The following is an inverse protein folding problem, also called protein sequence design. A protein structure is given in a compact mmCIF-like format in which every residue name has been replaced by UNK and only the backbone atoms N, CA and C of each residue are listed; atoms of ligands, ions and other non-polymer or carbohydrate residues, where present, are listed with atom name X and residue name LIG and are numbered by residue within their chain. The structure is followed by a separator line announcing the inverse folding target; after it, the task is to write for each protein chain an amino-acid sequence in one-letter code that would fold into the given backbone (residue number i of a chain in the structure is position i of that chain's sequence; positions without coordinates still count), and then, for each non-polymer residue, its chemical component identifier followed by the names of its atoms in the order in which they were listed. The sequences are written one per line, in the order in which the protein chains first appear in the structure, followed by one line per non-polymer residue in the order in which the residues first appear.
data_IF_746866491729
#
_entry.id   IF_746866491729
#
_cell.length_a   1.000
_cell.length_b   1.000
_cell.length_c   1.000
_cell.angle_alpha   90.00
_cell.angle_beta   90.00
_cell.angle_gamma   90.00
#
_symmetry.space_group_name_H-M   'P 1'
#
loop_
_entity.id
_entity.type
_entity.pdbx_description
1 polymer ?
#
# COMPACT_ATOMS: atom_id res chain seq x y z
N UNK A 1 36.10 0.48 55.73
CA UNK A 1 35.88 1.10 54.93
C UNK A 1 35.65 0.83 53.10
N UNK A 2 34.78 0.74 52.96
CA UNK A 2 34.48 0.33 51.77
C UNK A 2 34.18 1.79 50.84
N UNK A 3 35.11 1.87 49.82
CA UNK A 3 34.94 2.61 48.75
C UNK A 3 33.83 2.37 47.72
N UNK A 4 32.77 2.84 47.45
CA UNK A 4 32.06 2.33 46.62
C UNK A 4 31.91 3.27 45.16
N UNK A 5 32.84 2.67 44.48
CA UNK A 5 33.30 3.31 42.90
C UNK A 5 32.23 3.11 41.61
N UNK A 6 31.75 4.14 41.70
CA UNK A 6 30.47 4.61 41.00
C UNK A 6 30.88 4.68 39.39
N UNK A 7 30.74 3.97 38.81
CA UNK A 7 31.03 4.01 37.15
C UNK A 7 30.21 4.65 36.35
N UNK A 8 30.75 5.92 36.12
CA UNK A 8 30.09 6.89 35.48
C UNK A 8 29.87 6.19 33.95
N UNK A 9 28.54 5.96 33.37
CA UNK A 9 28.22 5.43 31.96
C UNK A 9 28.34 6.84 31.33
N UNK A 10 28.76 7.60 30.81
CA UNK A 10 29.08 7.97 29.65
C UNK A 10 28.29 8.06 28.51
N UNK A 11 27.32 8.50 29.03
CA UNK A 11 26.28 8.36 27.58
C UNK A 11 26.53 9.19 26.20
N UNK A 12 27.43 8.10 25.51
CA UNK A 12 27.32 8.52 23.99
C UNK A 12 26.80 9.29 23.25
N UNK A 13 26.13 10.47 23.67
CA UNK A 13 25.50 11.05 22.70
C UNK A 13 25.22 10.45 21.43
N UNK A 14 24.53 10.23 20.91
CA UNK A 14 24.71 10.09 19.17
C UNK A 14 24.22 11.08 18.40
N UNK A 15 24.92 11.97 17.63
CA UNK A 15 25.20 13.34 17.03
C UNK A 15 24.11 13.01 15.84
N UNK A 16 22.49 13.50 15.98
CA UNK A 16 21.98 13.18 14.81
C UNK A 16 21.22 14.18 13.83
N UNK A 17 22.60 14.91 13.64
CA UNK A 17 22.87 16.46 12.26
C UNK A 17 22.31 15.91 11.14
N UNK A 18 22.15 14.49 10.83
CA UNK A 18 20.99 14.70 9.25
C UNK A 18 19.64 14.48 9.86
N UNK A 19 18.65 14.09 11.17
CA UNK A 19 17.72 14.18 11.16
C UNK A 19 17.10 16.00 11.94
N UNK A 20 18.20 16.81 12.26
CA UNK A 20 17.87 18.09 12.33
C UNK A 20 17.88 18.75 11.08
N UNK A 21 18.71 18.57 10.49
CA UNK A 21 18.61 19.08 8.58
C UNK A 21 17.10 18.17 7.98
N UNK A 22 16.80 17.63 8.17
CA UNK A 22 15.19 17.00 7.53
C UNK A 22 14.57 17.68 8.26
N UNK A 23 14.46 18.05 9.64
CA UNK A 23 13.26 18.79 10.33
C UNK A 23 13.29 20.28 9.72
N UNK A 24 14.45 21.04 9.90
CA UNK A 24 14.92 22.46 9.78
C UNK A 24 14.35 22.56 8.11
N UNK A 25 14.66 22.01 7.30
CA UNK A 25 14.41 22.32 5.87
C UNK A 25 12.92 22.26 5.74
N UNK A 26 11.79 20.90 6.55
CA UNK A 26 10.45 20.93 6.22
C UNK A 26 9.59 22.19 6.72
N UNK A 27 10.32 22.61 8.32
CA UNK A 27 10.35 23.59 8.68
C UNK A 27 10.00 25.22 7.68
N UNK A 28 11.29 25.10 7.10
CA UNK A 28 11.69 26.37 5.80
C UNK A 28 10.55 26.02 4.63
N UNK A 29 10.40 24.98 4.35
CA UNK A 29 9.33 24.44 3.31
C UNK A 29 7.96 24.49 3.52
N UNK A 30 7.71 24.77 4.96
CA UNK A 30 6.34 25.34 5.32
C UNK A 30 5.83 26.24 5.25
N UNK A 31 6.88 26.84 5.87
CA UNK A 31 6.77 28.75 6.09
C UNK A 31 6.89 28.90 4.46
N UNK A 32 7.86 29.03 3.84
CA UNK A 32 8.15 29.62 2.23
C UNK A 32 7.46 28.94 1.43
N UNK A 33 6.93 27.88 1.33
CA UNK A 33 5.78 27.17 0.13
C UNK A 33 4.45 27.99 -0.11
N UNK A 34 3.91 29.02 1.17
CA UNK A 34 3.06 29.70 1.50
C UNK A 34 3.03 30.57 0.40
N UNK A 35 4.15 31.37 0.09
CA UNK A 35 4.86 32.81 -0.41
C UNK A 35 5.65 32.75 -1.93
N UNK A 36 6.28 31.96 -1.87
CA UNK A 36 6.70 31.22 -3.14
C UNK A 36 7.02 30.05 -4.07
N UNK A 37 5.51 29.90 -4.45
CA UNK A 37 5.03 28.32 -4.86
C UNK A 37 6.06 27.73 -5.71
N UNK A 38 6.72 27.92 -6.89
CA UNK A 38 7.90 27.28 -6.99
C UNK A 38 9.57 26.36 -6.26
N UNK A 39 9.43 27.29 -5.88
CA UNK A 39 10.41 26.86 -5.14
C UNK A 39 10.07 26.20 -3.87
N UNK A 40 9.24 26.04 -3.32
CA UNK A 40 8.82 25.24 -2.03
C UNK A 40 8.46 23.75 -2.50
N UNK A 41 7.82 23.18 -3.44
CA UNK A 41 7.61 22.15 -4.15
C UNK A 41 9.20 21.19 -4.39
N UNK A 42 9.99 22.26 -4.76
CA UNK A 42 11.75 21.46 -4.75
C UNK A 42 12.48 21.30 -3.36
N UNK A 43 12.22 22.16 -2.35
CA UNK A 43 12.43 21.63 -1.26
C UNK A 43 11.76 20.98 -0.19
N UNK A 44 10.80 20.73 -0.40
CA UNK A 44 9.82 19.71 0.09
C UNK A 44 10.37 18.68 -0.09
N UNK A 45 10.87 18.00 -1.66
CA UNK A 45 11.07 16.59 -1.97
C UNK A 45 12.44 16.60 -1.22
N UNK A 46 13.05 17.58 -1.45
CA UNK A 46 14.54 17.30 -0.75
C UNK A 46 14.68 16.69 0.96
N UNK A 47 13.71 17.51 2.02
CA UNK A 47 13.26 17.50 2.43
C UNK A 47 12.56 15.84 3.13
N UNK A 48 11.63 14.93 1.98
CA UNK A 48 11.51 13.87 2.45
C UNK A 48 12.43 12.71 2.19
N UNK A 49 13.45 13.34 1.22
CA UNK A 49 14.35 12.22 0.79
C UNK A 49 15.34 12.51 2.05
N UNK A 50 16.00 13.36 2.87
CA UNK A 50 16.43 13.78 3.86
C UNK A 50 16.12 12.73 4.92
N UNK A 51 14.52 13.19 5.26
CA UNK A 51 14.01 12.20 6.43
C UNK A 51 14.13 10.78 6.24
N UNK A 52 13.77 10.20 4.67
CA UNK A 52 13.43 8.72 4.51
C UNK A 52 14.90 8.35 5.24
N UNK A 53 15.88 8.96 4.56
CA UNK A 53 17.65 8.68 4.65
C UNK A 53 17.58 8.19 6.36
N UNK A 54 17.55 9.61 6.98
CA UNK A 54 17.21 9.90 7.84
C UNK A 54 17.32 8.44 9.35
N UNK A 55 15.90 8.19 8.46
CA UNK A 55 14.89 7.18 9.49
C UNK A 55 15.42 5.45 8.97
N UNK A 56 16.36 5.44 8.56
CA UNK A 56 17.52 4.04 7.67
C UNK A 56 18.47 4.44 8.49
N UNK A 57 19.32 5.40 8.57
CA UNK A 57 20.66 5.59 8.66
C UNK A 57 20.44 5.73 10.36
N UNK A 58 19.73 6.46 10.96
CA UNK A 58 20.29 7.07 12.95
C UNK A 58 18.94 6.95 13.70
N UNK A 59 17.89 6.07 13.05
CA UNK A 59 16.23 6.22 13.37
C UNK A 59 16.10 7.75 14.67
N UNK A 60 16.66 8.44 14.50
CA UNK A 60 16.24 9.82 14.95
C UNK A 60 15.29 10.03 15.42
N UNK A 61 14.41 10.25 16.19
CA UNK A 61 12.75 11.11 16.50
C UNK A 61 12.46 11.60 16.07
N UNK A 62 13.79 12.70 15.73
CA UNK A 62 13.63 14.12 14.99
C UNK A 62 13.45 14.08 13.28
N UNK A 63 13.76 13.31 12.53
CA UNK A 63 13.79 12.53 11.34
C UNK A 63 12.51 12.06 10.93
N UNK A 64 11.89 11.27 11.82
CA UNK A 64 10.64 10.92 11.85
C UNK A 64 9.92 12.12 11.81
N UNK A 65 10.03 12.71 12.90
CA UNK A 65 9.00 13.88 13.04
C UNK A 65 9.29 15.03 11.88
N UNK A 66 10.60 15.03 11.40
CA UNK A 66 10.55 15.90 9.91
C UNK A 66 9.91 15.36 8.70
N UNK A 67 9.73 14.36 8.27
CA UNK A 67 8.82 13.33 7.66
C UNK A 67 7.65 13.46 7.64
N UNK A 68 6.90 13.44 9.14
CA UNK A 68 5.75 13.66 9.13
C UNK A 68 5.41 15.18 8.62
N UNK A 69 6.08 16.20 9.36
CA UNK A 69 5.90 17.47 9.16
C UNK A 69 5.87 18.21 7.63
N UNK A 70 6.91 17.41 7.00
CA UNK A 70 7.13 17.32 5.53
C UNK A 70 6.29 16.91 4.69
N UNK A 71 5.64 15.70 4.80
CA UNK A 71 4.26 15.47 4.19
C UNK A 71 3.15 16.55 4.53
N UNK A 72 2.84 16.64 5.59
CA UNK A 72 1.98 17.44 6.37
C UNK A 72 1.93 18.89 5.40
N UNK A 73 2.97 19.44 5.22
CA UNK A 73 3.45 20.75 4.66
C UNK A 73 2.95 20.43 2.87
N UNK A 74 4.09 19.36 2.41
CA UNK A 74 3.49 18.93 0.77
C UNK A 74 1.76 19.24 0.46
N UNK A 75 1.02 18.00 1.98
CA UNK A 75 -0.38 17.95 1.42
C UNK A 75 -1.08 19.65 1.19
N UNK A 76 -0.55 20.13 2.34
CA UNK A 76 -1.07 21.93 2.30
C UNK A 76 -0.70 22.47 1.28
N UNK A 77 0.27 22.32 0.70
CA UNK A 77 1.25 23.13 -0.48
C UNK A 77 0.04 22.95 -1.70
N UNK A 78 -0.20 21.47 -1.73
CA UNK A 78 -1.14 20.99 -3.53
C UNK A 78 -2.52 21.50 -2.93
N UNK A 79 -3.16 21.49 -1.79
CA UNK A 79 -4.23 22.13 -1.34
C UNK A 79 -4.67 23.43 -1.85
N UNK A 80 -3.47 24.61 -1.15
CA UNK A 80 -3.11 25.90 -1.90
C UNK A 80 -3.10 26.68 -3.38
N UNK A 81 -2.40 25.17 -3.75
CA UNK A 81 -2.16 25.50 -5.56
C UNK A 81 -3.41 25.35 -6.55
N UNK A 82 -4.37 24.37 -5.57
CA UNK A 82 -5.62 23.52 -6.44
C UNK A 82 -6.88 24.95 -5.90
N UNK A 83 -6.85 25.20 -4.83
CA UNK A 83 -7.40 26.75 -4.57
C UNK A 83 -7.23 27.68 -5.29
N UNK A 84 -6.42 28.10 -5.71
CA UNK A 84 -5.44 29.75 -6.42
C UNK A 84 -5.92 28.85 -7.59
N UNK A 85 -6.24 28.12 -8.50
CA UNK A 85 -6.61 27.46 -9.66
C UNK A 85 -8.30 27.61 -9.76
N UNK A 86 -9.05 27.78 -8.50
CA UNK A 86 -10.18 27.52 -8.54
C UNK A 86 -11.26 26.44 -9.13
N UNK A 87 -10.75 24.97 -8.94
CA UNK A 87 -10.90 24.08 -9.49
C UNK A 87 -11.40 23.11 -7.77
N UNK A 88 -12.26 24.25 -7.23
CA UNK A 88 -12.44 23.65 -5.85
C UNK A 88 -13.66 22.43 -5.64
N UNK A 89 -14.51 22.03 -6.64
CA UNK A 89 -15.75 21.38 -6.58
C UNK A 89 -15.61 19.65 -7.11
N UNK A 90 -14.74 19.52 -7.54
CA UNK A 90 -14.53 17.83 -8.14
C UNK A 90 -13.63 17.34 -7.01
N UNK A 91 -12.16 17.97 -6.80
CA UNK A 91 -10.95 17.23 -6.27
C UNK A 91 -11.40 17.02 -4.80
N UNK A 92 -12.03 17.70 -4.31
CA UNK A 92 -12.67 18.14 -2.66
C UNK A 92 -13.40 16.65 -2.50
N UNK A 93 -14.90 16.31 -3.41
CA UNK A 93 -15.16 14.76 -3.37
C UNK A 93 -14.25 13.64 -3.63
N UNK A 94 -13.27 13.32 -4.19
CA UNK A 94 -12.58 12.56 -3.85
C UNK A 94 -11.57 12.59 -3.00
N UNK A 95 -10.98 13.39 -2.35
CA UNK A 95 -10.48 13.33 -0.79
C UNK A 95 -10.96 12.97 -0.08
N UNK A 96 -12.11 13.53 -0.08
CA UNK A 96 -13.55 12.69 1.25
C UNK A 96 -13.41 11.22 1.86
N UNK A 97 -13.21 10.58 0.06
CA UNK A 97 -13.72 9.09 0.22
C UNK A 97 -12.39 8.74 0.56
N UNK A 98 -11.27 9.03 -0.04
CA UNK A 98 -9.42 8.79 0.40
C UNK A 98 -9.32 8.57 2.49
N UNK A 99 -10.00 10.13 2.84
CA UNK A 99 -9.37 10.51 4.09
C UNK A 99 -9.81 9.29 4.86
N UNK A 100 -11.13 8.72 5.24
CA UNK A 100 -11.58 7.84 5.93
C UNK A 100 -10.44 6.67 6.20
N UNK A 101 -9.96 6.71 5.85
CA UNK A 101 -8.86 5.36 6.05
C UNK A 101 -7.92 5.65 6.81
N UNK A 102 -7.56 6.55 7.88
CA UNK A 102 -6.16 7.48 8.01
C UNK A 102 -6.35 7.43 9.52
N UNK A 103 -7.86 7.99 10.03
CA UNK A 103 -7.86 8.35 11.77
C UNK A 103 -9.58 7.49 12.49
N UNK A 104 -8.39 6.30 12.83
CA UNK A 104 -8.83 6.06 14.15
C UNK A 104 -8.37 4.35 14.74
N UNK A 105 -7.50 4.27 15.10
CA UNK A 105 -6.95 2.98 16.03
C UNK A 105 -6.36 3.20 17.43
N UNK A 106 -7.90 3.35 18.55
CA UNK A 106 -7.96 3.16 19.40
C UNK A 106 -9.37 2.64 20.38
N UNK A 107 -9.61 1.49 20.58
CA UNK A 107 -9.86 0.28 21.06
C UNK A 107 -11.12 0.82 21.17
N UNK A 108 -12.13 -0.51 21.31
CA UNK A 108 -13.24 -1.37 21.88
C UNK A 108 -14.43 -1.23 21.05
N UNK A 109 -14.55 -2.74 20.53
CA UNK A 109 -16.46 -3.21 20.26
C UNK A 109 -17.05 -2.20 19.84
N UNK A 110 -17.04 -2.19 18.84
CA UNK A 110 -18.67 -2.25 18.06
C UNK A 110 -18.53 -3.50 16.68
N UNK A 111 -19.72 -4.53 16.74
CA UNK A 111 -19.81 -5.37 15.86
C UNK A 111 -20.72 -4.23 15.22
N UNK A 112 -20.02 -3.83 14.01
CA UNK A 112 -20.75 -3.14 12.49
C UNK A 112 -21.20 -4.18 11.71
N UNK A 113 -22.59 -4.65 11.58
CA UNK A 113 -23.06 -5.35 10.36
C UNK A 113 -22.55 -4.61 9.04
N UNK A 114 -21.62 -5.59 9.10
CA UNK A 114 -20.57 -5.30 7.34
C UNK A 114 -22.05 -5.70 6.13
N UNK A 115 -22.10 -4.53 5.42
CA UNK A 115 -22.60 -4.41 4.31
C UNK A 115 -22.57 -6.19 3.38
N UNK A 116 -22.82 -7.21 3.60
CA UNK A 116 -22.96 -8.39 2.85
C UNK A 116 -22.23 -7.74 1.24
N UNK A 117 -21.64 -7.37 1.01
CA UNK A 117 -20.95 -8.03 -0.33
C UNK A 117 -20.90 -9.38 -1.03
N UNK A 118 -21.73 -9.57 -1.67
CA UNK A 118 -21.83 -10.71 -2.70
C UNK A 118 -20.66 -10.91 -2.99
N UNK A 119 -20.01 -12.15 -3.50
CA UNK A 119 -18.94 -12.31 -4.90
C UNK A 119 -19.39 -12.73 -5.82
N UNK A 120 -18.82 -12.32 -7.14
CA UNK A 120 -19.30 -12.78 -8.30
C UNK A 120 -18.18 -14.09 -7.66
N UNK A 121 -18.86 -15.00 -8.92
CA UNK A 121 -18.78 -16.14 -8.48
C UNK A 121 -17.95 -16.63 -10.03
N UNK A 122 -16.85 -16.98 -10.49
CA UNK A 122 -16.17 -16.77 -11.38
C UNK A 122 -14.98 -18.41 -11.49
N UNK A 123 -14.57 -18.58 -12.87
CA UNK A 123 -13.07 -18.91 -12.66
C UNK A 123 -12.21 -18.47 -13.74
N UNK A 124 -11.21 -19.28 -13.79
CA UNK A 124 -10.01 -18.71 -14.18
C UNK A 124 -10.08 -18.63 -15.55
N UNK A 125 -10.64 -19.83 -15.99
CA UNK A 125 -11.53 -20.00 -17.80
C UNK A 125 -12.15 -18.98 -18.18
N UNK A 126 -12.98 -18.70 -17.02
CA UNK A 126 -14.38 -17.40 -18.06
C UNK A 126 -13.31 -16.60 -18.11
N UNK A 127 -12.82 -16.05 -16.87
CA UNK A 127 -12.19 -14.55 -17.13
C UNK A 127 -11.13 -14.68 -18.38
N UNK A 128 -10.62 -15.81 -18.45
CA UNK A 128 -9.52 -15.53 -19.08
C UNK A 128 -9.75 -15.96 -20.79
N UNK A 129 -10.82 -16.33 -20.85
CA UNK A 129 -11.31 -16.38 -22.25
C UNK A 129 -12.18 -14.94 -22.54
N UNK A 130 -12.44 -13.87 -21.35
CA UNK A 130 -13.85 -12.94 -21.54
C UNK A 130 -12.21 -11.83 -22.00
N UNK A 131 -10.78 -11.96 -21.24
CA UNK A 131 -9.75 -11.12 -22.03
C UNK A 131 -9.02 -11.53 -22.97
N UNK A 132 -9.47 -12.59 -23.30
CA UNK A 132 -8.81 -12.76 -24.87
C UNK A 132 -9.89 -12.45 -25.89
N UNK A 133 -11.40 -12.53 -25.64
CA UNK A 133 -12.27 -12.54 -26.35
C UNK A 133 -12.32 -10.64 -26.41
N UNK A 134 -12.35 -9.70 -25.73
CA UNK A 134 -12.38 -8.22 -25.37
C UNK A 134 -11.80 -7.82 -24.07
N UNK A 135 -10.53 -7.34 -24.17
CA UNK A 135 -9.71 -7.11 -23.51
C UNK A 135 -9.89 -5.66 -22.86
N UNK A 136 -10.59 -4.89 -23.24
CA UNK A 136 -11.14 -3.36 -22.28
C UNK A 136 -12.63 -3.71 -22.18
N UNK A 137 -13.50 -5.08 -22.70
CA UNK A 137 -14.83 -5.28 -21.91
C UNK A 137 -14.14 -6.38 -20.95
N UNK A 138 -13.87 -6.59 -20.95
CA UNK A 138 -13.29 -8.05 -19.10
C UNK A 138 -12.63 -7.00 -18.39
N UNK A 139 -12.02 -5.58 -18.64
CA UNK A 139 -11.19 -4.76 -17.38
C UNK A 139 -12.70 -4.04 -17.12
N UNK A 140 -13.38 -3.71 -17.96
CA UNK A 140 -14.67 -2.88 -17.49
C UNK A 140 -15.27 -3.73 -16.68
N UNK A 141 -15.24 -5.00 -16.95
CA UNK A 141 -16.12 -5.91 -16.46
C UNK A 141 -15.70 -6.41 -15.21
N UNK A 142 -14.32 -6.63 -14.50
CA UNK A 142 -13.51 -7.27 -13.60
C UNK A 142 -12.98 -6.65 -13.16
N UNK A 143 -12.54 -5.50 -13.35
CA UNK A 143 -11.37 -4.62 -12.41
C UNK A 143 -12.36 -3.98 -11.28
N UNK A 144 -11.63 -4.02 -10.31
CA UNK A 144 -11.92 -3.88 -8.82
C UNK A 144 -13.55 -4.46 -8.22
N UNK A 145 -13.64 -5.53 -9.00
CA UNK A 145 -14.87 -5.92 -8.87
C UNK A 145 -14.41 -7.31 -7.98
N UNK A 146 -15.01 -7.52 -6.53
CA UNK A 146 -15.37 -8.45 -5.57
C UNK A 146 -15.89 -9.97 -6.08
N UNK A 147 -14.44 -11.03 -6.24
CA UNK A 147 -14.71 -12.22 -6.86
C UNK A 147 -14.38 -13.58 -6.10
N UNK A 148 -15.49 -14.32 -6.17
CA UNK A 148 -15.02 -15.84 -5.61
C UNK A 148 -14.34 -16.54 -6.68
N UNK A 149 -13.14 -16.84 -6.90
CA UNK A 149 -12.38 -16.98 -8.06
C UNK A 149 -11.85 -18.50 -7.95
N UNK A 150 -12.09 -19.52 -8.54
CA UNK A 150 -12.00 -21.00 -8.49
C UNK A 150 -10.73 -21.00 -9.65
N UNK A 151 -9.83 -21.90 -9.53
CA UNK A 151 -8.42 -21.79 -10.80
C UNK A 151 -7.83 -23.22 -9.62
N UNK A 152 -6.57 -23.65 -10.78
CA UNK A 152 -5.82 -24.63 -10.66
C UNK A 152 -4.51 -24.29 -9.91
N UNK A 153 -3.86 -24.27 -9.38
CA UNK A 153 -2.29 -24.20 -8.31
C UNK A 153 -1.45 -24.40 -9.41
N UNK A 154 -1.03 -23.10 -10.03
CA UNK A 154 0.35 -23.28 -10.33
C UNK A 154 1.59 -23.14 -9.95
N UNK A 155 1.75 -22.17 -9.32
CA UNK A 155 3.06 -21.75 -8.71
C UNK A 155 2.58 -20.76 -7.22
N UNK A 156 3.64 -21.21 -6.47
CA UNK A 156 4.10 -20.56 -5.58
C UNK A 156 5.31 -19.62 -5.13
N UNK A 157 5.20 -18.20 -4.65
CA UNK A 157 6.37 -17.80 -4.64
C UNK A 157 7.32 -18.15 -3.01
N UNK A 158 8.23 -18.00 -3.79
CA UNK A 158 9.30 -18.49 -2.34
C UNK A 158 9.52 -17.31 -1.62
N UNK A 159 9.09 -16.35 -1.32
CA UNK A 159 9.04 -14.85 -0.66
C UNK A 159 7.68 -15.13 0.34
N UNK A 160 6.48 -16.17 -0.28
CA UNK A 160 5.23 -15.66 -0.14
C UNK A 160 4.67 -14.33 -0.27
N UNK A 161 4.85 -13.49 -1.22
CA UNK A 161 3.91 -12.87 -1.51
C UNK A 161 2.97 -12.85 -2.56
N UNK A 162 2.69 -14.17 -2.98
CA UNK A 162 1.65 -14.30 -4.07
C UNK A 162 1.69 -15.95 -4.21
N UNK A 163 0.43 -16.44 -4.50
CA UNK A 163 0.70 -17.56 -5.82
C UNK A 163 -0.30 -17.33 -6.64
N UNK A 164 -0.33 -18.45 -7.73
CA UNK A 164 -0.77 -18.38 -9.16
C UNK A 164 -2.09 -19.50 -9.13
N UNK A 165 -3.09 -19.22 -9.65
CA UNK A 165 -3.66 -20.25 -9.97
C UNK A 165 -4.52 -19.60 -11.85
N UNK A 166 -4.40 -21.22 -12.10
CA UNK A 166 -4.25 -21.41 -13.77
C UNK A 166 -5.90 -21.48 -14.37
N UNK A 167 -5.48 -21.83 -15.84
CA UNK A 167 -6.94 -22.80 -16.07
C UNK A 167 -7.20 -24.31 -15.90
N UNK A 168 -8.59 -24.26 -15.35
CA UNK A 168 -8.93 -25.73 -15.04
C UNK A 168 -9.32 -26.61 -16.30
N UNK A 169 -9.25 -26.10 -17.40
CA UNK A 169 -9.88 -27.41 -18.18
C UNK A 169 -8.81 -27.41 -19.13
N UNK A 170 -7.59 -26.80 -19.16
CA UNK A 170 -5.96 -26.69 -19.95
C UNK A 170 -4.84 -26.99 -18.78
N UNK A 171 -4.58 -28.05 -18.87
CA UNK A 171 -3.15 -28.02 -17.50
C UNK A 171 -1.67 -27.88 -18.39
N UNK A 172 -1.69 -27.52 -19.88
CA UNK A 172 -0.46 -26.93 -20.44
C UNK A 172 -0.71 -25.22 -20.72
N UNK A 173 -1.30 -24.78 -20.04
CA UNK A 173 -2.20 -22.91 -20.32
C UNK A 173 -0.69 -22.29 -19.49
N UNK A 174 -0.02 -21.59 -19.88
CA UNK A 174 0.90 -20.79 -18.81
C UNK A 174 -0.33 -19.29 -18.52
N UNK A 175 -1.31 -19.28 -18.71
CA UNK A 175 -2.37 -17.89 -17.85
C UNK A 175 -2.50 -18.26 -17.18
N UNK A 176 -2.13 -17.50 -16.45
CA UNK A 176 -2.58 -17.61 -14.69
C UNK A 176 -3.58 -16.01 -14.07
N UNK A 177 -3.67 -16.22 -12.95
CA UNK A 177 -3.89 -15.21 -12.17
C UNK A 177 -3.07 -14.95 -10.47
N UNK A 178 -2.41 -14.10 -10.84
CA UNK A 178 -2.08 -13.66 -9.81
C UNK A 178 -2.18 -13.14 -8.35
N UNK A 179 -2.23 -14.15 -7.39
CA UNK A 179 -2.78 -13.87 -6.26
C UNK A 179 -2.39 -13.49 -5.38
N UNK A 180 -2.25 -12.14 -5.22
CA UNK A 180 -1.45 -11.46 -4.10
C UNK A 180 -1.75 -11.78 -2.24
N UNK A 181 -0.68 -12.33 -1.52
CA UNK A 181 -0.90 -12.72 -0.11
C UNK A 181 -0.43 -12.21 0.75
N UNK A 182 -0.85 -11.60 2.35
CA UNK A 182 -0.23 -11.64 3.41
C UNK A 182 0.15 -12.58 4.46
N UNK A 183 0.37 -11.95 5.48
CA UNK A 183 0.99 -12.40 6.46
C UNK A 183 -0.05 -14.09 6.94
N UNK A 184 -1.38 -13.15 7.29
CA UNK A 184 -2.79 -14.30 7.16
C UNK A 184 -2.94 -15.70 6.82
N UNK A 185 -2.50 -15.37 5.08
CA UNK A 185 -2.62 -16.52 4.97
C UNK A 185 -1.72 -17.19 4.28
N UNK A 186 -0.41 -17.29 4.73
CA UNK A 186 1.29 -18.03 4.72
C UNK A 186 0.48 -19.36 5.29
N UNK A 187 0.46 -19.96 6.33
CA UNK A 187 -0.01 -20.97 6.84
C UNK A 187 -0.70 -21.90 6.14
N UNK A 188 -1.86 -21.20 5.14
CA UNK A 188 -2.77 -21.88 4.46
C UNK A 188 -2.32 -22.36 3.65
N UNK A 189 -1.18 -21.67 2.33
CA UNK A 189 -0.52 -21.71 1.47
C UNK A 189 0.68 -22.34 1.09
N UNK A 190 1.39 -22.55 2.62
CA UNK A 190 2.26 -23.41 2.95
C UNK A 190 2.00 -24.90 2.73
N UNK A 191 0.57 -25.23 3.06
CA UNK A 191 0.14 -26.40 3.02
C UNK A 191 -0.30 -26.91 1.80
N UNK A 192 -0.26 -25.91 0.79
CA UNK A 192 -0.87 -26.46 -0.23
C UNK A 192 0.01 -27.49 -1.03
N UNK A 193 -0.93 -27.88 -2.13
CA UNK A 193 -0.18 -29.19 -2.87
C UNK A 193 -0.04 -29.01 -4.00
N UNK A 194 0.58 -28.99 -5.51
CA UNK A 194 0.96 -28.63 -6.34
C UNK A 194 -0.04 -29.05 -7.29
N UNK A 195 -1.09 -28.28 -8.51
CA UNK A 195 -2.17 -28.71 -8.77
C UNK A 195 -3.42 -29.03 -8.44
N UNK A 196 -3.16 -28.81 -7.16
CA UNK A 196 -4.64 -28.60 -6.53
C UNK A 196 -5.64 -27.87 -7.63
N UNK A 197 -6.89 -27.81 -6.79
CA UNK A 197 -8.19 -26.72 -6.98
C UNK A 197 -8.08 -26.12 -6.05
N UNK A 198 -7.93 -24.53 -6.38
CA UNK A 198 -8.15 -23.59 -5.02
C UNK A 198 -9.13 -22.48 -5.28
N UNK A 199 -9.92 -21.99 -4.54
CA UNK A 199 -10.84 -21.31 -4.16
C UNK A 199 -10.48 -19.85 -3.32
N UNK A 200 -10.21 -18.47 -4.15
CA UNK A 200 -9.86 -17.58 -3.56
C UNK A 200 -11.30 -16.56 -3.70
N UNK A 201 -11.61 -16.09 -2.59
CA UNK A 201 -11.95 -14.36 -2.23
C UNK A 201 -11.28 -13.63 -2.11
N UNK A 202 -11.26 -12.38 -2.80
CA UNK A 202 -10.59 -11.27 -3.18
C UNK A 202 -11.37 -10.46 -4.34
N UNK A 203 -10.73 -9.01 -4.53
CA UNK A 203 -10.65 -8.13 -5.17
C UNK A 203 -9.50 -8.55 -6.46
N UNK A 204 -9.77 -8.41 -7.91
CA UNK A 204 -9.47 -7.78 -9.29
C UNK A 204 -8.53 -6.12 -8.67
N UNK A 205 -7.48 -6.43 -9.04
CA UNK A 205 -6.99 -4.67 -9.00
C UNK A 205 -6.33 -5.07 -10.38
N UNK A 206 -5.66 -5.64 -10.92
CA UNK A 206 -5.23 -5.61 -12.69
C UNK A 206 -6.22 -6.07 -13.28
N UNK A 207 -6.26 -5.51 -14.23
CA UNK A 207 -6.65 -6.57 -15.68
C UNK A 207 -5.75 -5.98 -16.57
N UNK A 208 -5.11 -6.88 -17.48
CA UNK A 208 -4.22 -6.44 -18.85
C UNK A 208 -4.03 -7.07 -19.66
N UNK A 209 -3.40 -7.48 -21.22
CA UNK A 209 -3.62 -8.04 -22.30
C UNK A 209 -1.89 -8.51 -21.58
N UNK A 210 -1.14 -8.42 -21.15
CA UNK A 210 0.31 -8.64 -21.43
C UNK A 210 0.30 -9.69 -19.75
N UNK A 211 -0.06 -8.70 -18.70
CA UNK A 211 0.28 -8.98 -17.24
C UNK A 211 -1.22 -10.36 -16.54
N UNK A 212 -2.29 -10.38 -17.57
CA UNK A 212 -2.82 -10.81 -17.30
C UNK A 212 -4.03 -10.45 -16.02
N UNK A 213 -4.47 -11.15 -14.54
CA UNK A 213 -5.16 -10.98 -13.69
C UNK A 213 -4.18 -10.81 -12.56
N UNK A 214 -4.16 -9.51 -11.49
CA UNK A 214 -3.85 -9.62 -10.14
C UNK A 214 -4.93 -9.39 -9.58
N UNK A 215 -5.16 -10.33 -8.16
CA UNK A 215 -6.17 -10.52 -7.23
C UNK A 215 -5.43 -10.07 -5.69
N UNK A 216 -6.50 -9.25 -4.99
CA UNK A 216 -5.44 -9.41 -4.08
C UNK A 216 -6.71 -10.07 -2.96
N UNK A 217 -6.07 -11.32 -2.38
CA UNK A 217 -6.91 -12.31 -1.33
C UNK A 217 -6.87 -11.47 -0.23
N UNK A 218 -8.46 -11.41 0.23
CA UNK A 218 -9.06 -11.71 1.30
C UNK A 218 -9.30 -12.85 2.21
N UNK A 219 -9.69 -13.75 1.54
CA UNK A 219 -9.55 -15.20 2.28
C UNK A 219 -9.55 -16.52 0.86
N UNK A 220 -8.93 -17.30 1.57
CA UNK A 220 -8.46 -19.28 1.02
C UNK A 220 -10.21 -19.90 1.43
N UNK A 221 -10.26 -20.53 0.59
CA UNK A 221 -11.47 -21.46 0.89
C UNK A 221 -11.10 -22.88 0.78
#
# INVERSE_FOLDING_TARGET
MEQENVVNVAIVKKNSGLGVASFVCGLIAFIFGICLAPLGLVLSIIAVILGIISINKSKSGLGIAGTVLGSIALITSIAVLVLAAGATSTIFKEVDERSKIAVENKEAGKEQVKEVKIPIVVTVDEIMEALNNNALKASATYKNQYVELTGKLSNIDSSGSYFSIGILSDEFSFDTVLCNINEEHLETVMNFNNEQEVTVIGTITVVGEIMGYTLEVESIK
#
